data_IF_074395223668
#
_entry.id   IF_074395223668
#
_cell.length_a   1.000
_cell.length_b   1.000
_cell.length_c   1.000
_cell.angle_alpha   90.00
_cell.angle_beta   90.00
_cell.angle_gamma   90.00
#
_symmetry.space_group_name_H-M   'P 1'
#
loop_
_entity.id
_entity.type
_entity.pdbx_description
1 polymer ?
#
# COMPACT_ATOMS: atom_id res chain seq x y z
N UNK A 1 -13.88 -17.58 -6.28
CA UNK A 1 -12.57 -18.00 -6.36
C UNK A 1 -12.25 -19.58 -6.20
N UNK A 2 -10.97 -19.90 -6.41
CA UNK A 2 -10.71 -21.44 -6.64
C UNK A 2 -9.61 -21.21 -5.37
N UNK A 3 -9.14 -22.47 -5.12
CA UNK A 3 -7.51 -22.70 -3.83
C UNK A 3 -6.57 -22.20 -4.84
N UNK A 4 -6.50 -22.27 -6.47
CA UNK A 4 -5.18 -21.46 -7.10
C UNK A 4 -5.17 -20.01 -7.07
N UNK A 5 -6.48 -19.66 -6.79
CA UNK A 5 -6.53 -18.14 -7.08
C UNK A 5 -5.74 -17.43 -5.35
N UNK A 6 -6.34 -18.34 -4.69
CA UNK A 6 -5.82 -17.76 -3.37
C UNK A 6 -3.72 -18.11 -2.96
N UNK A 7 -3.86 -19.58 -3.69
CA UNK A 7 -2.37 -19.70 -3.71
C UNK A 7 -1.68 -18.41 -4.48
N UNK A 8 -2.17 -17.85 -5.63
CA UNK A 8 -1.45 -17.12 -6.37
C UNK A 8 -1.50 -15.57 -5.82
N UNK A 9 -1.94 -15.24 -5.14
CA UNK A 9 -2.29 -14.14 -4.37
C UNK A 9 -1.27 -14.39 -3.33
N UNK A 10 -1.37 -15.04 -2.85
CA UNK A 10 -0.20 -15.77 -1.28
C UNK A 10 0.96 -15.24 -1.93
N UNK A 11 1.22 -16.05 -3.74
CA UNK A 11 2.75 -15.93 -4.05
C UNK A 11 2.78 -14.32 -4.30
N UNK A 12 1.81 -13.91 -4.84
CA UNK A 12 1.95 -12.47 -5.62
C UNK A 12 2.72 -11.49 -4.30
N UNK A 13 2.34 -11.82 -3.01
CA UNK A 13 2.42 -10.99 -1.93
C UNK A 13 3.59 -11.48 -1.30
N UNK A 14 3.83 -12.56 -1.63
CA UNK A 14 5.74 -13.33 -0.99
C UNK A 14 6.47 -12.61 -1.92
N UNK A 15 6.71 -12.59 -3.12
CA UNK A 15 7.51 -12.57 -3.95
C UNK A 15 7.07 -11.09 -4.17
N UNK A 16 6.16 -9.83 -3.94
CA UNK A 16 6.00 -8.78 -3.37
C UNK A 16 7.04 -7.93 -2.33
N UNK A 17 7.03 -8.61 -1.62
CA UNK A 17 7.93 -8.85 -0.19
C UNK A 17 8.64 -7.32 -0.56
N UNK A 18 9.69 -7.57 -1.58
CA UNK A 18 10.99 -6.66 -1.71
C UNK A 18 10.71 -5.52 -1.86
N UNK A 19 9.13 -5.40 -2.58
CA UNK A 19 8.44 -4.14 -3.03
C UNK A 19 7.82 -3.37 -1.62
N UNK A 20 7.17 -4.37 -1.24
CA UNK A 20 6.85 -3.88 0.51
C UNK A 20 7.83 -3.54 1.48
N UNK A 21 9.07 -4.03 1.40
CA UNK A 21 10.04 -3.84 2.11
C UNK A 21 10.56 -2.46 1.41
N UNK A 22 10.81 -2.37 0.47
CA UNK A 22 11.50 -0.96 -0.02
C UNK A 22 10.39 0.08 0.41
N UNK A 23 9.04 0.12 0.16
CA UNK A 23 8.05 1.17 0.55
C UNK A 23 7.98 1.29 2.06
N UNK A 24 7.47 0.44 2.20
CA UNK A 24 6.99 -0.22 4.18
C UNK A 24 7.61 -0.37 5.01
N UNK A 25 9.16 -0.46 4.64
CA UNK A 25 10.09 -1.08 5.75
C UNK A 25 10.70 -0.19 6.80
N UNK A 26 10.18 1.54 6.35
CA UNK A 26 10.12 2.60 7.38
C UNK A 26 9.20 2.22 8.79
N UNK A 27 7.67 1.86 8.07
CA UNK A 27 6.83 1.60 8.87
C UNK A 27 6.89 0.59 9.81
N UNK A 28 7.53 -0.82 9.33
CA UNK A 28 8.28 -1.62 9.95
C UNK A 28 8.33 -1.49 10.96
N UNK A 29 9.78 -1.11 10.83
CA UNK A 29 11.09 -0.66 11.73
C UNK A 29 10.13 0.14 12.58
N UNK A 30 9.57 1.13 12.33
CA UNK A 30 8.78 2.19 13.75
C UNK A 30 7.75 1.54 14.72
N UNK A 31 7.46 0.19 14.15
CA UNK A 31 6.57 -0.68 14.68
C UNK A 31 7.40 -1.76 15.46
N UNK A 32 8.57 -2.20 14.92
CA UNK A 32 9.30 -3.10 15.95
C UNK A 32 10.23 -2.03 16.79
N UNK A 33 10.22 -0.78 16.79
CA UNK A 33 11.20 0.38 17.85
C UNK A 33 10.75 0.29 19.48
N UNK A 34 12.07 0.06 19.72
CA UNK A 34 11.55 -0.28 21.14
C UNK A 34 10.72 -1.03 21.90
N UNK A 35 10.88 -2.53 21.84
CA UNK A 35 9.78 -3.19 21.50
C UNK A 35 10.98 -4.65 22.83
N UNK A 36 10.57 -4.85 23.57
CA UNK A 36 11.49 -5.24 24.75
C UNK A 36 11.76 -6.93 24.18
N UNK A 37 11.12 -7.86 23.38
CA UNK A 37 11.80 -8.69 23.15
C UNK A 37 11.33 -9.32 21.15
N UNK A 38 11.73 -10.21 21.04
CA UNK A 38 11.08 -10.64 19.49
C UNK A 38 9.58 -10.74 19.62
N UNK A 39 8.93 -11.54 20.55
CA UNK A 39 7.43 -12.60 20.57
C UNK A 39 6.96 -10.55 20.34
N UNK A 40 7.22 -9.42 21.35
CA UNK A 40 6.45 -8.10 21.09
C UNK A 40 6.98 -7.78 19.83
N UNK A 41 7.59 -7.86 19.12
CA UNK A 41 7.88 -7.60 17.60
C UNK A 41 7.17 -8.20 16.70
N UNK A 42 6.63 -9.20 16.97
CA UNK A 42 5.95 -10.12 16.13
C UNK A 42 4.63 -10.31 16.45
N UNK A 43 4.10 -9.63 17.39
CA UNK A 43 2.68 -9.12 17.86
C UNK A 43 2.36 -7.86 17.31
N UNK A 44 3.40 -7.08 17.52
CA UNK A 44 3.24 -5.49 17.15
C UNK A 44 3.12 -5.51 14.88
N UNK A 45 3.87 -5.94 14.86
CA UNK A 45 3.76 -6.99 13.47
C UNK A 45 2.79 -7.35 12.96
N UNK A 46 1.84 -8.35 13.25
CA UNK A 46 0.71 -8.56 13.46
C UNK A 46 -0.46 -7.86 13.25
N UNK A 47 -0.55 -7.14 14.66
CA UNK A 47 -1.72 -5.71 14.66
C UNK A 47 -1.23 -4.83 13.65
N UNK A 48 -0.30 -4.90 13.14
CA UNK A 48 0.40 -3.94 11.86
C UNK A 48 -0.63 -4.28 10.52
N UNK A 49 -0.50 -5.71 10.44
CA UNK A 49 -0.77 -6.00 9.20
C UNK A 49 -2.58 -6.38 9.41
N UNK A 50 -2.43 -6.37 9.89
CA UNK A 50 -4.47 -6.44 10.52
C UNK A 50 -4.70 -5.07 10.09
N UNK A 51 -4.50 -4.23 10.47
CA UNK A 51 -4.79 -2.96 10.44
C UNK A 51 -4.23 -2.54 8.95
N UNK A 52 -3.50 -2.99 8.21
CA UNK A 52 -2.99 -2.87 6.95
C UNK A 52 -4.12 -3.58 5.60
N UNK A 53 -4.61 -4.77 6.35
CA UNK A 53 -5.11 -5.78 5.16
C UNK A 53 -7.12 -5.27 5.57
N UNK A 54 -7.42 -4.55 7.11
CA UNK A 54 -8.53 -3.85 6.86
C UNK A 54 -8.88 -2.76 6.39
N UNK A 55 -7.99 -1.49 5.56
CA UNK A 55 -7.78 -0.79 5.16
C UNK A 55 -8.16 -1.01 3.44
N UNK A 56 -7.23 -2.09 3.39
CA UNK A 56 -7.32 -2.75 1.72
C UNK A 56 -8.80 -3.14 1.65
N UNK A 57 -9.27 -4.26 2.43
CA UNK A 57 -10.49 -4.12 2.44
C UNK A 57 -11.72 -2.90 2.17
N UNK A 58 -11.47 -2.30 2.93
CA UNK A 58 -12.22 -0.96 2.52
C UNK A 58 -12.10 -0.39 1.65
N UNK A 59 -11.50 -0.08 0.97
CA UNK A 59 -11.06 0.65 -0.30
C UNK A 59 -11.38 -0.73 -1.79
N UNK A 60 -10.82 -2.01 -1.12
CA UNK A 60 -11.79 -3.21 -1.48
C UNK A 60 -13.52 -3.09 -1.87
N UNK A 61 -13.78 -2.97 -0.72
CA UNK A 61 -15.44 -2.65 -0.77
C UNK A 61 -15.63 -1.52 -1.43
N UNK A 62 -14.95 -0.35 -1.37
CA UNK A 62 -15.36 0.75 -2.27
C UNK A 62 -15.62 0.87 -3.69
N UNK A 63 -14.43 -0.12 -4.26
CA UNK A 63 -14.44 -0.42 -5.60
C UNK A 63 -15.25 -1.41 -6.21
N UNK A 64 -15.52 -2.13 -5.22
CA UNK A 64 -16.71 -3.51 -5.78
C UNK A 64 -18.12 -2.35 -5.82
N UNK A 65 -18.07 -1.60 -4.85
CA UNK A 65 -19.26 -0.93 -4.89
C UNK A 65 -19.40 0.36 -5.77
N UNK A 66 -18.56 0.53 -6.07
CA UNK A 66 -18.35 1.74 -7.37
C UNK A 66 -18.41 0.84 -8.73
N UNK A 67 -17.83 -0.18 -8.91
CA UNK A 67 -17.92 -1.21 -9.98
C UNK A 67 -19.97 -1.19 -10.55
N UNK A 68 -20.12 -1.50 -8.72
CA UNK A 68 -21.66 -1.80 -9.12
C UNK A 68 -22.34 -0.89 -9.98
N UNK A 69 -22.47 0.30 -9.39
CA UNK A 69 -23.03 1.47 -9.10
C UNK A 69 -22.86 2.22 -10.43
N UNK A 70 -21.66 2.68 -11.12
CA UNK A 70 -21.07 3.18 -11.98
C UNK A 70 -21.35 2.27 -13.84
N UNK A 71 -22.40 1.41 -13.70
CA UNK A 71 -23.22 1.41 -14.94
C UNK A 71 -22.52 0.77 -15.87
N UNK A 72 -20.93 1.13 -15.96
CA UNK A 72 -20.58 0.84 -17.36
C UNK A 72 -18.45 0.20 -16.98
N UNK A 73 -17.74 0.50 -18.14
CA UNK A 73 -16.27 0.38 -17.56
C UNK A 73 -16.14 1.86 -17.56
N UNK A 74 -16.40 2.72 -18.11
CA UNK A 74 -15.49 4.08 -18.16
C UNK A 74 -15.64 5.14 -16.76
N UNK A 75 -17.30 4.67 -15.63
CA UNK A 75 -16.98 5.63 -14.63
C UNK A 75 -15.91 4.55 -13.94
N UNK A 76 -15.61 3.78 -13.67
CA UNK A 76 -14.29 2.81 -12.59
C UNK A 76 -13.27 3.22 -13.47
N UNK A 77 -12.64 3.33 -14.28
CA UNK A 77 -11.57 3.71 -15.32
C UNK A 77 -10.93 5.04 -14.71
N UNK A 78 -12.12 5.99 -14.52
CA UNK A 78 -12.19 7.02 -14.49
C UNK A 78 -12.00 7.54 -13.31
N UNK A 79 -12.81 7.12 -11.95
CA UNK A 79 -12.12 6.97 -10.63
C UNK A 79 -10.62 6.35 -10.60
N UNK A 80 -10.51 4.96 -10.92
CA UNK A 80 -9.76 4.61 -10.69
C UNK A 80 -8.29 5.67 -11.04
N UNK A 81 -8.11 6.13 -12.40
CA UNK A 81 -7.04 6.89 -12.49
C UNK A 81 -6.69 8.12 -11.37
N UNK A 82 -8.14 8.59 -10.94
CA UNK A 82 -7.88 10.03 -10.28
C UNK A 82 -7.66 9.64 -8.69
N UNK A 83 -7.94 8.16 -8.41
CA UNK A 83 -7.46 7.78 -7.18
C UNK A 83 -6.08 7.15 -7.11
N UNK A 84 -5.23 6.63 -8.33
CA UNK A 84 -3.86 6.55 -8.57
C UNK A 84 -3.15 7.87 -8.53
N UNK A 85 -3.64 8.99 -9.29
CA UNK A 85 -3.11 10.27 -9.71
C UNK A 85 -2.72 10.86 -7.81
N UNK A 86 -3.80 10.78 -7.13
CA UNK A 86 -3.92 11.14 -5.67
C UNK A 86 -3.26 10.42 -4.86
N UNK A 87 -3.25 8.70 -4.85
CA UNK A 87 -2.02 8.25 -4.63
C UNK A 87 -0.50 8.46 -4.75
N UNK A 88 -0.77 8.86 -5.72
CA UNK A 88 0.75 9.29 -6.53
C UNK A 88 1.59 10.05 -5.77
N UNK A 89 0.68 11.43 -5.65
CA UNK A 89 0.56 12.68 -5.07
C UNK A 89 1.09 12.38 -3.38
N UNK A 90 0.37 11.50 -2.87
CA UNK A 90 0.91 11.18 -1.67
C UNK A 90 1.85 10.57 -1.14
N UNK A 91 2.24 9.68 -2.41
CA UNK A 91 3.94 9.20 -2.00
C UNK A 91 5.15 9.96 -2.35
N UNK A 92 4.31 10.65 -3.30
CA UNK A 92 5.78 11.84 -3.24
C UNK A 92 6.05 12.67 -1.87
N UNK A 93 4.64 13.00 -1.40
CA UNK A 93 4.65 14.22 -0.30
C UNK A 93 5.02 13.37 0.86
N UNK A 94 4.77 12.11 1.15
CA UNK A 94 5.77 11.26 1.92
C UNK A 94 7.02 11.24 1.77
N UNK A 95 7.69 10.33 1.05
CA UNK A 95 8.38 10.56 0.55
C UNK A 95 9.87 11.37 0.89
N UNK A 96 8.95 12.73 0.66
CA UNK A 96 9.92 13.96 0.65
C UNK A 96 9.92 13.78 2.23
N UNK A 97 9.13 13.98 2.95
CA UNK A 97 8.78 13.97 4.24
C UNK A 97 9.92 13.38 5.13
N UNK A 98 9.98 11.99 4.78
CA UNK A 98 11.28 11.04 4.72
C UNK A 98 12.28 11.38 4.62
N UNK A 99 12.58 11.77 3.43
CA UNK A 99 14.04 12.11 3.01
C UNK A 99 14.41 13.47 3.30
N UNK A 100 13.56 14.34 3.49
CA UNK A 100 13.99 15.48 4.37
C UNK A 100 14.19 15.66 5.84
N UNK A 101 13.48 14.63 6.60
CA UNK A 101 13.23 14.11 7.97
C UNK A 101 12.63 15.21 8.34
N UNK A 102 11.58 15.99 7.63
CA UNK A 102 10.30 16.79 7.84
C UNK A 102 9.56 16.35 9.24
N UNK A 103 9.39 17.39 10.28
CA UNK A 103 9.12 17.49 11.48
C UNK A 103 8.25 18.70 10.93
N UNK A 104 6.58 18.37 11.17
CA UNK A 104 5.29 19.55 11.37
C UNK A 104 5.89 20.72 12.23
N UNK A 105 5.73 22.17 11.96
CA UNK A 105 6.20 23.24 12.74
C UNK A 105 5.25 23.34 14.12
N UNK A 106 5.63 23.63 15.11
CA UNK A 106 5.04 23.42 16.73
C UNK A 106 3.72 24.06 16.37
N UNK A 107 3.13 25.63 15.64
CA UNK A 107 2.13 25.63 15.68
C UNK A 107 1.06 24.83 14.97
N UNK A 108 1.07 23.98 13.65
CA UNK A 108 0.47 22.84 13.26
C UNK A 108 0.69 21.48 14.05
N UNK A 109 1.31 21.25 14.72
CA UNK A 109 1.55 20.23 15.76
C UNK A 109 1.23 20.32 16.95
N UNK A 110 0.45 21.52 17.87
CA UNK A 110 -0.17 21.88 18.64
C UNK A 110 -1.48 22.19 17.97
N UNK A 111 -1.90 22.70 16.87
CA UNK A 111 -3.42 22.94 16.61
C UNK A 111 -3.92 21.85 15.94
N UNK A 112 -3.03 20.47 15.83
CA UNK A 112 -3.41 19.09 15.61
C UNK A 112 -3.95 18.22 17.18
N UNK A 113 -2.69 18.62 17.86
CA UNK A 113 -2.84 17.96 19.46
C UNK A 113 -4.12 18.85 19.80
N UNK A 114 -4.41 20.08 19.69
CA UNK A 114 -5.81 20.48 20.67
C UNK A 114 -7.23 20.02 20.07
N UNK A 115 -7.16 19.13 19.03
CA UNK A 115 -8.61 17.98 19.34
C UNK A 115 -8.66 17.20 19.70
N UNK A 116 -9.76 17.23 20.13
CA UNK A 116 -10.49 15.75 21.10
C UNK A 116 -9.48 14.45 20.31
N UNK A 117 -9.52 14.40 19.17
CA UNK A 117 -9.17 13.42 18.00
C UNK A 117 -7.79 13.32 18.58
N UNK A 118 -7.09 14.47 18.64
CA UNK A 118 -5.35 13.87 18.51
C UNK A 118 -5.27 13.79 19.57
N UNK A 119 -5.76 14.11 20.61
CA UNK A 119 -5.39 14.39 22.03
C UNK A 119 -5.52 12.82 22.41
N UNK A 120 -6.42 11.68 22.04
CA UNK A 120 -6.69 10.73 22.33
C UNK A 120 -5.41 9.69 21.41
N UNK A 121 -5.52 10.11 20.01
CA UNK A 121 -4.64 9.48 19.38
C UNK A 121 -2.93 10.00 19.39
N UNK A 122 -2.55 11.00 20.26
CA UNK A 122 -1.66 11.61 20.87
C UNK A 122 -1.09 10.58 22.00
N UNK A 123 -2.08 9.91 23.05
CA UNK A 123 -2.04 8.99 23.93
C UNK A 123 -1.54 7.67 23.08
N UNK A 124 -2.29 6.92 22.46
CA UNK A 124 -2.28 5.87 21.86
C UNK A 124 -1.16 6.13 20.90
N UNK A 125 -0.84 7.02 20.57
CA UNK A 125 0.68 6.78 19.54
C UNK A 125 1.97 7.15 21.18
N UNK A 126 1.92 7.62 22.23
CA UNK A 126 2.41 7.50 22.97
C UNK A 126 3.15 6.31 23.83
N UNK A 127 2.08 5.57 23.62
CA UNK A 127 1.78 3.92 24.56
C UNK A 127 2.05 3.09 23.69
N UNK A 128 3.01 2.42 24.43
CA UNK A 128 3.61 0.96 23.78
C UNK A 128 2.42 -0.04 23.35
N UNK A 129 1.62 0.40 22.95
CA UNK A 129 0.11 -0.34 22.65
C UNK A 129 0.40 -1.49 21.06
N UNK A 130 -0.82 -2.43 21.33
CA UNK A 130 -0.69 -3.16 19.56
C UNK A 130 -1.67 -2.10 19.02
N UNK A 131 -2.41 -1.10 19.57
CA UNK A 131 -3.53 -0.61 19.17
C UNK A 131 -2.56 0.69 18.01
N UNK A 132 -1.68 0.65 18.83
CA UNK A 132 -0.63 2.06 17.71
C UNK A 132 -0.25 1.35 16.60
N UNK A 133 0.38 -0.25 16.61
CA UNK A 133 0.49 -0.62 15.49
C UNK A 133 -0.65 -0.71 14.12
N UNK A 134 -1.94 -1.24 15.26
CA UNK A 134 -3.26 -1.55 14.28
C UNK A 134 -3.47 -0.02 13.47
N UNK A 135 -3.32 1.05 13.93
CA UNK A 135 -3.84 2.26 13.47
C UNK A 135 -2.10 2.83 12.31
N UNK A 136 -1.13 2.40 12.24
CA UNK A 136 0.10 2.61 11.98
C UNK A 136 -0.17 1.62 10.65
N UNK A 137 -0.60 0.62 10.51
CA UNK A 137 -1.06 -0.30 9.70
C UNK A 137 -2.11 0.06 9.04
N UNK A 138 -3.29 0.80 9.64
CA UNK A 138 -4.70 1.02 8.86
C UNK A 138 -4.30 2.19 8.21
N UNK A 139 -3.33 3.51 8.51
CA UNK A 139 -3.25 4.45 8.27
C UNK A 139 -2.04 4.40 6.43
N UNK A 140 -1.44 3.33 6.78
CA UNK A 140 -0.23 2.95 5.75
C UNK A 140 -1.08 1.97 4.87
N UNK A 141 -2.08 1.13 5.16
CA UNK A 141 -3.08 0.87 4.17
C UNK A 141 -3.35 1.56 2.97
N UNK A 142 -3.75 2.96 3.50
CA UNK A 142 -4.54 3.94 2.68
C UNK A 142 -3.43 4.34 1.65
N UNK A 143 -2.37 4.06 1.36
CA UNK A 143 -1.10 4.10 0.55
C UNK A 143 -1.54 3.45 -0.85
N UNK A 144 -1.89 3.14 -1.59
CA UNK A 144 -1.98 2.71 -2.82
C UNK A 144 -0.36 2.37 -3.68
N UNK A 145 -0.07 1.18 -3.13
CA UNK A 145 0.82 0.72 -4.03
C UNK A 145 0.50 0.18 -5.58
N UNK A 146 0.84 0.25 -6.38
CA UNK A 146 0.48 -0.87 -7.76
C UNK A 146 0.34 -2.37 -7.54
N UNK A 147 0.81 -2.79 -6.67
CA UNK A 147 0.99 -4.44 -6.63
C UNK A 147 -0.68 -4.09 -5.40
N UNK A 148 -1.01 -3.76 -4.36
CA UNK A 148 -1.94 -3.39 -3.93
C UNK A 148 -2.97 -3.18 -4.57
N UNK A 149 -2.98 -2.15 -5.29
CA UNK A 149 -4.31 -1.85 -6.61
C UNK A 149 -4.30 -2.68 -7.72
N UNK A 150 -3.54 -3.54 -7.58
CA UNK A 150 -3.47 -4.48 -8.75
C UNK A 150 -4.11 -5.60 -8.50
N UNK A 151 -3.73 -6.51 -6.88
CA UNK A 151 -4.21 -7.36 -6.09
C UNK A 151 -6.11 -6.84 -5.62
N UNK A 152 -6.21 -5.73 -5.50
CA UNK A 152 -7.72 -5.28 -5.01
C UNK A 152 -8.50 -5.38 -6.08
N UNK A 153 -7.81 -4.76 -7.52
CA UNK A 153 -9.06 -5.07 -8.67
C UNK A 153 -8.93 -6.55 -8.98
N UNK A 154 -7.94 -7.16 -8.79
CA UNK A 154 -7.96 -8.72 -9.31
C UNK A 154 -9.11 -9.42 -8.50
N UNK A 155 -9.13 -9.13 -6.76
CA UNK A 155 -9.74 -9.83 -5.88
C UNK A 155 -11.83 -9.36 -6.44
N UNK A 156 -11.57 -7.72 -6.50
CA UNK A 156 -13.25 -7.16 -6.31
C UNK A 156 -13.60 -7.73 -7.72
N UNK A 157 -12.44 -8.44 -8.79
CA UNK A 157 -13.71 -8.36 -10.41
C UNK A 157 -14.35 -10.23 -10.15
N UNK A 158 -14.30 -10.53 -8.16
CA UNK A 158 -14.86 -11.97 -8.41
C UNK A 158 -16.81 -11.52 -8.16
N UNK A 159 -16.59 -10.14 -7.70
CA UNK A 159 -17.67 -9.68 -7.13
C UNK A 159 -18.48 -10.09 -5.59
N UNK A 160 -17.65 -10.79 -5.15
CA UNK A 160 -18.16 -11.47 -3.96
C UNK A 160 -17.22 -10.70 -2.44
N UNK A 161 -17.90 -9.69 -1.99
CA UNK A 161 -17.69 -9.58 -0.73
C UNK A 161 -16.73 -10.72 0.21
N UNK A 162 -16.81 -12.05 0.64
CA UNK A 162 -16.31 -12.99 1.13
C UNK A 162 -15.35 -13.21 0.57
N UNK A 163 -14.60 -13.67 -1.19
CA UNK A 163 -13.36 -13.78 -1.15
C UNK A 163 -12.69 -12.78 -1.43
N UNK A 164 -13.10 -11.68 -1.69
CA UNK A 164 -12.27 -10.34 -1.31
C UNK A 164 -11.92 -9.81 0.03
N UNK A 165 -13.08 -10.26 0.87
CA UNK A 165 -11.91 -10.09 2.43
C UNK A 165 -11.14 -10.87 2.41
N UNK A 166 -11.19 -12.46 2.41
CA UNK A 166 -10.28 -13.70 2.59
C UNK A 166 -9.05 -13.16 1.89
N UNK A 167 -9.00 -13.04 0.67
CA UNK A 167 -8.17 -12.64 -0.36
C UNK A 167 -6.70 -11.34 -0.26
N UNK A 168 -7.81 -10.77 0.25
CA UNK A 168 -6.64 -9.05 1.19
C UNK A 168 -6.57 -9.72 2.60
N UNK A 169 -6.89 -10.57 3.47
CA UNK A 169 -5.76 -11.33 4.14
C UNK A 169 -4.62 -12.21 3.78
N UNK A 170 -5.11 -13.12 3.10
CA UNK A 170 -4.32 -14.09 2.26
C UNK A 170 -2.78 -13.13 1.96
N UNK A 171 -3.01 -12.10 0.61
CA UNK A 171 -2.39 -11.25 0.65
C UNK A 171 -1.47 -10.39 1.37
N UNK A 172 -2.09 -10.33 2.63
CA UNK A 172 -1.39 -9.68 3.51
C UNK A 172 -0.54 -10.57 4.37
N UNK A 173 -1.06 -12.06 4.41
CA UNK A 173 -0.01 -12.77 5.20
C UNK A 173 1.11 -13.14 4.12
N UNK A 174 1.43 -13.22 2.77
CA UNK A 174 1.90 -13.20 1.84
C UNK A 174 2.81 -11.94 1.73
N UNK A 175 2.72 -10.94 2.34
CA UNK A 175 3.86 -9.80 2.55
C UNK A 175 4.36 -9.85 3.86
N UNK A 176 3.89 -10.20 4.79
CA UNK A 176 4.38 -10.55 6.19
C UNK A 176 5.76 -10.80 6.80
N UNK A 177 5.88 -12.07 5.86
CA UNK A 177 7.58 -12.61 6.37
C UNK A 177 8.75 -11.84 6.09
N UNK A 178 8.59 -10.62 4.86
CA UNK A 178 9.92 -9.79 4.89
C UNK A 178 9.64 -8.55 5.71
N UNK A 179 8.13 -8.02 6.32
CA UNK A 179 8.06 -6.58 6.69
C UNK A 179 8.39 -7.31 8.51
N UNK A 180 7.97 -8.55 8.79
CA UNK A 180 8.61 -8.94 10.19
C UNK A 180 10.51 -9.01 10.13
N UNK A 181 10.89 -9.75 9.03
CA UNK A 181 12.12 -10.17 8.89
C UNK A 181 13.04 -8.33 9.30
N UNK A 182 12.75 -7.67 8.84
CA UNK A 182 12.78 -5.76 8.70
C UNK A 182 12.58 -5.80 10.13
N UNK A 183 11.29 -5.56 10.77
CA UNK A 183 11.21 -5.44 12.36
C UNK A 183 12.43 -6.23 13.13
N UNK A 184 12.31 -7.23 12.57
CA UNK A 184 13.14 -8.24 13.74
C UNK A 184 15.20 -8.05 13.76
N UNK A 185 15.55 -7.99 12.70
CA UNK A 185 16.51 -7.29 11.81
C UNK A 185 17.13 -5.88 12.47
N UNK A 186 16.12 -5.02 12.58
CA UNK A 186 16.39 -3.31 12.84
C UNK A 186 16.20 -3.18 13.94
N UNK A 187 15.66 -4.42 15.00
CA UNK A 187 16.10 -4.24 16.55
C UNK A 187 17.50 -3.96 17.21
N UNK A 188 18.50 -4.53 15.98
CA UNK A 188 20.22 -3.97 16.16
C UNK A 188 20.41 -3.30 16.09
N UNK A 189 19.40 -2.32 15.03
CA UNK A 189 20.57 -1.41 14.03
C UNK A 189 20.67 -0.03 14.71
N UNK A 190 21.67 0.60 14.95
CA UNK A 190 21.84 2.10 15.06
C UNK A 190 21.41 2.98 14.86
N UNK A 191 20.56 4.02 15.52
CA UNK A 191 19.99 4.86 15.30
C UNK A 191 20.22 5.49 13.63
N UNK A 192 21.38 5.36 13.18
CA UNK A 192 22.14 6.01 11.89
C UNK A 192 21.49 5.14 10.81
N UNK A 193 21.72 3.91 10.70
CA UNK A 193 21.07 2.80 9.75
C UNK A 193 19.75 2.85 9.75
N UNK A 194 18.70 3.01 10.99
CA UNK A 194 17.68 3.27 10.66
C UNK A 194 17.39 4.30 9.97
N UNK A 195 17.46 5.64 10.21
CA UNK A 195 17.32 6.90 9.02
C UNK A 195 17.70 6.64 7.69
N UNK A 196 18.78 5.71 7.53
CA UNK A 196 19.31 5.50 6.40
C UNK A 196 18.22 4.69 5.17
N UNK A 197 17.86 3.38 6.56
CA UNK A 197 16.62 2.93 5.91
C UNK A 197 15.26 3.45 5.42
N UNK A 198 14.78 4.77 6.36
CA UNK A 198 13.72 5.51 6.51
C UNK A 198 14.21 6.24 5.34
N UNK A 199 15.43 7.13 4.75
CA UNK A 199 15.81 7.89 3.71
C UNK A 199 15.54 7.23 2.47
N UNK A 200 15.82 5.97 2.31
CA UNK A 200 16.26 4.98 0.94
C UNK A 200 14.63 4.37 1.06
N UNK A 201 13.64 4.30 1.71
CA UNK A 201 12.03 4.07 1.60
C UNK A 201 11.19 5.18 1.06
N UNK A 202 11.95 6.29 1.64
CA UNK A 202 11.22 7.50 1.04
C UNK A 202 11.89 8.09 -0.45
N UNK A 203 13.04 8.08 -0.90
CA UNK A 203 13.27 7.48 -2.18
C UNK A 203 12.76 6.66 -3.23
N UNK A 204 12.69 5.47 -2.64
CA UNK A 204 11.36 4.64 -3.32
C UNK A 204 10.02 5.12 -3.70
N UNK A 205 10.17 5.59 -2.42
CA UNK A 205 8.06 6.41 -2.37
C UNK A 205 7.98 7.41 -3.38
N UNK A 206 9.34 7.94 -3.68
CA UNK A 206 9.41 9.22 -4.81
C UNK A 206 9.34 8.68 -5.90
N UNK A 207 10.29 7.84 -5.96
CA UNK A 207 10.37 7.19 -7.63
C UNK A 207 8.90 6.31 -7.85
N UNK A 208 8.44 5.77 -7.55
CA UNK A 208 7.36 5.15 -7.72
C UNK A 208 5.97 6.32 -7.37
N UNK A 209 5.86 7.01 -6.57
CA UNK A 209 4.75 8.01 -7.13
C UNK A 209 5.21 8.60 -8.52
N UNK A 210 6.06 8.82 -8.94
CA UNK A 210 6.60 9.70 -10.08
C UNK A 210 6.35 8.75 -11.47
N UNK A 211 6.72 7.43 -11.25
CA UNK A 211 6.69 6.42 -12.05
C UNK A 211 4.84 6.18 -12.03
N UNK A 212 4.32 6.01 -11.00
CA UNK A 212 3.11 6.03 -11.34
C UNK A 212 2.32 7.14 -12.27
N UNK A 213 2.56 8.63 -11.47
CA UNK A 213 2.22 9.85 -12.15
C UNK A 213 2.56 9.81 -13.83
N UNK A 214 3.60 9.48 -14.03
CA UNK A 214 3.86 9.53 -15.59
C UNK A 214 3.37 8.30 -16.46
N UNK A 215 2.95 6.58 -15.75
CA UNK A 215 2.02 5.75 -16.66
C UNK A 215 0.89 6.13 -16.41
N UNK A 216 -0.18 7.09 -15.30
CA UNK A 216 -1.36 7.91 -15.63
C UNK A 216 -1.71 8.89 -16.51
N UNK A 217 -0.43 9.23 -16.86
CA UNK A 217 -0.31 10.82 -18.32
C UNK A 217 -0.72 9.81 -19.75
N UNK A 218 -1.76 10.18 -20.32
CA UNK A 218 -2.29 10.02 -21.74
C UNK A 218 -1.16 9.67 -22.70
N UNK A 219 -0.49 10.99 -23.02
CA UNK A 219 0.37 11.06 -23.42
C UNK A 219 1.57 10.10 -23.19
N UNK A 220 2.23 9.62 -22.29
CA UNK A 220 3.09 8.37 -21.90
C UNK A 220 2.09 7.19 -22.45
N UNK A 221 1.28 7.07 -21.96
CA UNK A 221 0.81 5.65 -22.31
C UNK A 221 0.88 5.07 -23.99
N UNK A 222 0.31 6.53 -24.53
CA UNK A 222 0.76 6.52 -26.28
C UNK A 222 1.50 6.23 -26.59
N UNK A 223 2.54 6.98 -25.80
CA UNK A 223 3.98 6.45 -26.33
C UNK A 223 4.73 5.61 -25.90
N UNK A 224 4.38 5.05 -25.03
CA UNK A 224 4.78 3.46 -24.76
C UNK A 224 4.09 2.40 -25.51
N UNK A 225 2.95 2.37 -26.15
CA UNK A 225 2.71 1.68 -26.62
C UNK A 225 2.96 2.05 -28.35
N UNK A 226 3.31 3.11 -28.74
CA UNK A 226 4.35 3.18 -29.93
C UNK A 226 5.70 2.91 -30.47
N UNK A 227 6.08 2.91 -29.30
CA UNK A 227 7.91 2.63 -29.50
C UNK A 227 8.05 1.34 -28.66
N UNK A 228 6.90 0.58 -27.55
CA UNK A 228 7.78 -0.57 -27.04
C UNK A 228 6.79 -1.50 -27.25
N UNK A 229 5.42 -1.57 -27.97
CA UNK A 229 4.59 -2.87 -28.42
C UNK A 229 4.51 -2.66 -30.29
N UNK A 230 5.51 -3.04 -30.81
CA UNK A 230 5.73 -2.70 -32.05
C UNK A 230 4.16 -3.62 -32.28
N UNK A 231 3.08 -3.06 -33.31
CA UNK A 231 1.97 -3.62 -34.32
C UNK A 231 1.99 -5.02 -34.57
N UNK A 232 3.10 -6.08 -34.19
CA UNK A 232 3.38 -7.36 -34.29
C UNK A 232 2.74 -8.59 -33.31
N UNK A 233 2.26 -7.68 -32.33
CA UNK A 233 2.00 -8.62 -31.19
C UNK A 233 0.57 -8.50 -30.99
N UNK A 234 -0.37 -8.43 -31.68
CA UNK A 234 -1.98 -8.35 -32.13
C UNK A 234 -2.63 -9.43 -33.51
N UNK A 235 -2.46 -10.38 -33.67
CA UNK A 235 -2.78 -11.42 -34.68
C UNK A 235 -4.07 -12.03 -33.68
N UNK A 236 -4.34 -11.70 -32.38
CA UNK A 236 -5.42 -12.34 -31.65
C UNK A 236 -6.97 -11.76 -31.09
N UNK A 237 -7.40 -10.66 -31.57
CA UNK A 237 -8.30 -9.80 -30.78
C UNK A 237 -9.27 -9.22 -32.17
N UNK A 238 -8.61 -9.12 -33.42
CA UNK A 238 -9.59 -9.07 -33.96
C UNK A 238 -10.66 -10.57 -35.12
N UNK A 239 -11.93 -11.03 -33.61
CA UNK A 239 -12.33 -11.75 -33.86
C UNK A 239 -13.87 -10.72 -33.60
N UNK A 240 -14.10 -9.55 -34.19
CA UNK A 240 -15.52 -9.00 -34.51
C UNK A 240 -15.60 -9.09 -36.01
N UNK A 241 -15.52 -9.94 -36.26
CA UNK A 241 -16.00 -10.38 -37.86
C UNK A 241 -17.61 -11.21 -38.52
N UNK A 242 -18.38 -10.74 -38.42
CA UNK A 242 -20.03 -11.33 -39.39
C UNK A 242 -20.50 -12.29 -38.61
N UNK A 243 -21.55 -11.60 -38.39
CA UNK A 243 -23.15 -12.34 -38.87
C UNK A 243 -23.70 -11.98 -37.95
#
# INVERSE_FOLDING_TARGET
MSWSDYAGVLLLGLLGTGHCVGMCGGFALAVGAGAPGAGRVVARQLAYQFGKSTSYLLIGVVLLLAGTLAGGAGGVARAQAAASLAAAGLMVALGLAYVLEWRPPPGLAAWLAGSRVCGALGAVWRSPSLLKSVLIGWVNGFLPCGLSLAVLLYLSSFGSAGALALGVYVFGLGTLPGLLAVSLLGRGWSASRRRGLVRASGVVLILFGMLTTVRGTPAVHDWFHRHLMPARAMPLMDMSGGH
#
